data_IF_330081410741
#
_entry.id   IF_330081410741
#
_cell.length_a   1.000
_cell.length_b   1.000
_cell.length_c   1.000
_cell.angle_alpha   90.00
_cell.angle_beta   90.00
_cell.angle_gamma   90.00
#
_symmetry.space_group_name_H-M   'P 1'
#
loop_
_entity.id
_entity.type
_entity.pdbx_description
1 polymer ?
#
# COMPACT_ATOMS: atom_id res chain seq x y z
N UNK A 1 1.32 -14.88 19.80
CA UNK A 1 1.35 -13.57 18.71
C UNK A 1 3.49 -12.67 19.42
N UNK A 2 3.56 -13.37 18.18
CA UNK A 2 4.75 -12.07 18.06
C UNK A 2 4.43 -10.83 17.82
N UNK A 3 5.29 -9.90 18.64
CA UNK A 3 5.49 -8.17 18.58
C UNK A 3 5.54 -7.65 17.35
N UNK A 4 4.99 -7.18 16.80
CA UNK A 4 4.87 -6.56 15.52
C UNK A 4 5.89 -4.81 15.75
N UNK A 5 6.41 -4.26 14.78
CA UNK A 5 6.93 -2.79 15.19
C UNK A 5 6.68 -2.44 13.38
N UNK A 6 6.62 -1.25 13.35
CA UNK A 6 6.73 -0.17 12.32
C UNK A 6 8.24 0.33 12.18
N UNK A 7 8.97 0.09 10.90
CA UNK A 7 10.17 0.31 10.45
C UNK A 7 10.81 1.32 9.44
N UNK A 8 9.61 1.51 8.92
CA UNK A 8 9.28 2.91 7.62
C UNK A 8 8.22 3.50 7.51
N UNK A 9 8.25 4.77 7.28
CA UNK A 9 6.85 5.26 6.83
C UNK A 9 7.53 6.15 5.61
N UNK A 10 5.79 6.75 5.05
CA UNK A 10 6.13 7.28 3.51
C UNK A 10 4.66 8.01 3.30
N UNK A 11 4.66 9.05 2.73
CA UNK A 11 3.70 9.62 2.95
C UNK A 11 4.11 11.05 1.33
N UNK A 12 2.84 10.83 0.33
CA UNK A 12 3.07 12.06 -0.24
C UNK A 12 2.22 13.38 0.37
N UNK A 13 2.43 14.15 -0.46
CA UNK A 13 1.68 15.25 -0.45
C UNK A 13 0.36 15.72 -1.12
N UNK A 14 -0.47 16.09 0.06
CA UNK A 14 -1.89 15.77 0.13
C UNK A 14 -2.48 17.04 -1.06
N UNK A 15 -3.21 17.47 -2.01
CA UNK A 15 -3.17 18.03 -2.55
C UNK A 15 -4.08 17.29 -4.15
N UNK A 16 -4.44 18.66 -5.34
CA UNK A 16 -4.18 18.37 -6.61
C UNK A 16 -3.08 18.12 -7.19
N UNK A 17 -3.30 16.71 -8.34
CA UNK A 17 -2.10 16.44 -8.88
C UNK A 17 -2.84 15.56 -10.08
N UNK A 18 -1.77 15.07 -11.21
CA UNK A 18 -2.61 14.58 -12.10
C UNK A 18 -1.82 13.22 -12.12
N UNK A 19 -1.42 12.65 -11.15
CA UNK A 19 -0.87 11.31 -11.20
C UNK A 19 -1.85 10.42 -10.78
N UNK A 20 -1.79 8.87 -11.29
CA UNK A 20 -2.96 7.66 -10.59
C UNK A 20 -2.87 7.69 -9.14
N UNK A 21 -3.86 6.99 -8.19
CA UNK A 21 -3.74 6.57 -7.24
C UNK A 21 -2.26 5.59 -6.88
N UNK A 22 -1.87 4.60 -7.78
CA UNK A 22 -1.27 3.49 -8.09
C UNK A 22 0.47 4.35 -8.31
N UNK A 23 0.43 5.13 -8.77
CA UNK A 23 1.67 5.80 -8.68
C UNK A 23 2.13 6.48 -7.20
N UNK A 24 0.89 7.78 -6.89
CA UNK A 24 1.14 8.33 -5.62
C UNK A 24 1.10 7.06 -4.23
N UNK A 25 0.47 6.10 -4.68
CA UNK A 25 0.87 4.54 -3.61
C UNK A 25 2.22 4.21 -3.55
N UNK A 26 2.95 4.12 -4.98
CA UNK A 26 3.96 3.62 -5.34
C UNK A 26 5.17 4.40 -5.13
N UNK A 27 5.64 5.84 -4.92
CA UNK A 27 5.78 6.80 -4.12
C UNK A 27 5.97 6.37 -3.20
N UNK A 28 4.78 6.75 -2.40
CA UNK A 28 4.78 6.89 -0.54
C UNK A 28 5.52 5.67 -0.11
N UNK A 29 5.12 4.35 -0.90
CA UNK A 29 6.02 3.41 -0.60
C UNK A 29 7.24 2.52 -0.97
N UNK A 30 7.76 3.11 -1.80
CA UNK A 30 9.03 3.92 -2.36
C UNK A 30 9.73 4.39 -0.80
N UNK A 31 9.57 5.20 -0.37
CA UNK A 31 9.76 5.86 0.42
C UNK A 31 10.22 5.44 2.01
N UNK A 32 8.28 4.38 2.04
CA UNK A 32 8.85 3.71 3.24
C UNK A 32 9.58 2.92 3.60
N UNK A 33 9.98 2.21 2.35
CA UNK A 33 11.03 1.16 2.07
C UNK A 33 12.04 1.17 2.18
N UNK A 34 12.47 2.51 1.67
CA UNK A 34 13.88 3.09 2.00
C UNK A 34 14.17 3.93 3.53
N UNK A 35 12.73 4.51 3.79
CA UNK A 35 12.94 4.61 5.78
C UNK A 35 13.61 3.45 6.37
N UNK A 36 12.72 2.47 5.66
CA UNK A 36 13.02 1.13 6.45
C UNK A 36 14.14 0.62 6.32
N UNK A 37 15.19 0.84 5.25
CA UNK A 37 16.60 0.59 5.33
C UNK A 37 16.28 -1.09 5.13
N UNK A 38 15.44 -1.49 4.38
CA UNK A 38 15.30 -2.41 3.43
C UNK A 38 15.08 -2.93 2.39
N UNK A 39 15.91 -3.84 1.39
CA UNK A 39 15.69 -4.71 -0.21
C UNK A 39 14.12 -4.31 -0.40
N UNK A 40 13.89 -3.79 -1.57
CA UNK A 40 12.14 -4.12 -1.93
C UNK A 40 12.00 -5.60 -2.11
N UNK A 41 12.65 -6.46 -2.26
CA UNK A 41 12.78 -8.07 -2.44
C UNK A 41 12.03 -8.67 -1.33
N UNK A 42 12.25 -7.56 -0.18
CA UNK A 42 12.13 -8.47 1.67
C UNK A 42 10.66 -7.97 1.78
N UNK A 43 10.08 -7.01 0.60
CA UNK A 43 8.37 -7.07 1.10
C UNK A 43 8.04 -8.53 0.85
N UNK A 44 7.36 -9.38 1.73
CA UNK A 44 6.78 -10.10 1.27
C UNK A 44 4.92 -10.12 0.72
N UNK A 45 4.12 -9.48 1.60
CA UNK A 45 2.64 -9.22 1.12
C UNK A 45 2.83 -7.31 0.98
N UNK A 46 1.59 -7.37 0.51
CA UNK A 46 1.19 -5.98 0.19
C UNK A 46 -0.65 -5.72 1.11
N UNK A 47 -1.21 -4.87 1.75
CA UNK A 47 -2.04 -5.02 2.20
C UNK A 47 -2.42 -3.52 2.02
N UNK A 48 -3.20 -3.63 0.39
CA UNK A 48 -3.67 -1.75 0.04
C UNK A 48 -5.17 -1.19 0.40
N UNK A 49 -4.59 -0.05 0.67
CA UNK A 49 -6.45 0.27 1.02
C UNK A 49 -6.58 1.45 -0.01
N UNK A 50 -7.76 1.12 -0.52
CA UNK A 50 -8.37 2.29 -1.87
C UNK A 50 -9.62 2.43 -1.95
N UNK A 51 -10.62 3.54 -1.80
CA UNK A 51 -11.85 3.80 -1.66
C UNK A 51 -12.27 3.69 -3.50
N UNK A 52 -11.85 4.74 -3.68
CA UNK A 52 -12.70 5.63 -4.80
C UNK A 52 -11.66 5.29 -6.31
N UNK A 53 -10.67 4.38 -6.41
CA UNK A 53 -10.34 3.44 -7.55
C UNK A 53 -11.14 3.20 -8.65
N UNK A 54 -12.16 2.54 -8.44
CA UNK A 54 -13.36 2.28 -9.48
C UNK A 54 -13.78 2.99 -10.10
N UNK A 55 -14.30 4.32 -9.18
CA UNK A 55 -14.89 5.38 -9.91
C UNK A 55 -14.03 6.53 -10.27
N UNK A 56 -13.34 6.79 -10.06
CA UNK A 56 -11.97 8.01 -10.36
C UNK A 56 -11.22 7.75 -11.15
N UNK A 57 -11.14 6.41 -11.26
CA UNK A 57 -9.44 5.65 -12.08
C UNK A 57 -10.23 4.94 -13.08
N UNK A 58 -11.63 4.09 -12.77
CA UNK A 58 -12.41 3.08 -13.74
C UNK A 58 -11.47 2.19 -13.56
N UNK A 59 -11.03 1.50 -12.50
CA UNK A 59 -9.80 0.29 -12.09
C UNK A 59 -10.72 -0.12 -10.53
N UNK A 60 -10.60 -1.26 -11.11
CA UNK A 60 -11.28 -2.38 -10.11
C UNK A 60 -9.85 -2.95 -8.97
N UNK A 61 -9.11 -3.85 -10.43
CA UNK A 61 -7.94 -4.26 -9.38
C UNK A 61 -6.88 -3.72 -9.11
N UNK A 62 -7.02 -2.43 -8.33
CA UNK A 62 -6.07 -1.93 -7.86
C UNK A 62 -5.25 -2.69 -6.56
N UNK A 63 -5.53 -3.32 -6.03
CA UNK A 63 -4.46 -4.16 -5.63
C UNK A 63 -2.98 -4.82 -6.56
N UNK A 64 -3.52 -5.37 -7.42
CA UNK A 64 -1.91 -6.40 -8.20
C UNK A 64 -1.81 -5.16 -8.99
N UNK A 65 -2.35 -3.97 -9.18
CA UNK A 65 -1.93 -2.70 -10.30
C UNK A 65 -1.42 -1.83 -8.99
N UNK A 66 -1.52 -1.69 -8.08
CA UNK A 66 -0.15 -1.02 -7.05
C UNK A 66 0.84 -1.91 -6.75
N UNK A 67 1.01 -3.23 -6.74
CA UNK A 67 1.90 -3.88 -6.56
C UNK A 67 3.03 -4.11 -7.41
N UNK A 68 2.13 -3.92 -8.40
CA UNK A 68 3.22 -3.83 -10.30
C UNK A 68 3.58 -2.75 -10.33
N UNK A 69 3.12 -1.33 -9.73
CA UNK A 69 3.65 -0.19 -10.36
C UNK A 69 4.30 -0.11 -9.27
N UNK A 70 4.74 -0.83 -8.52
CA UNK A 70 5.74 -0.62 -6.91
C UNK A 70 7.12 -1.21 -7.41
N UNK A 71 6.94 -2.01 -8.85
CA UNK A 71 7.79 -2.65 -9.17
C UNK A 71 8.06 -4.26 -8.26
N UNK A 72 6.77 -4.61 -7.53
CA UNK A 72 6.84 -5.94 -6.55
C UNK A 72 5.93 -6.57 -6.97
N UNK A 73 5.36 -6.84 -8.27
CA UNK A 73 4.18 -7.63 -9.26
C UNK A 73 3.88 -9.42 -8.52
N UNK A 74 4.71 -9.66 -8.17
CA UNK A 74 4.91 -11.01 -7.66
C UNK A 74 4.20 -11.47 -5.75
N UNK A 75 4.25 -10.18 -5.31
CA UNK A 75 3.48 -10.19 -3.97
C UNK A 75 2.05 -10.53 -3.78
N UNK A 76 1.67 -11.21 -2.83
CA UNK A 76 0.21 -11.36 -2.70
C UNK A 76 0.18 -10.07 -1.64
N UNK A 77 -1.23 -9.68 -2.72
CA UNK A 77 -1.77 -8.89 -2.55
C UNK A 77 -3.38 -8.44 -1.84
N UNK A 78 -3.85 -8.14 -0.97
CA UNK A 78 -5.28 -7.47 -1.00
C UNK A 78 -5.60 -5.99 -0.38
N UNK A 79 -6.71 -5.97 -1.11
CA UNK A 79 -7.38 -4.91 -1.46
C UNK A 79 -8.60 -4.60 0.00
N UNK A 80 -8.33 -3.48 0.83
CA UNK A 80 -9.28 -3.41 1.68
C UNK A 80 -10.46 -1.49 1.35
N UNK A 81 -11.46 -2.52 1.73
CA UNK A 81 -12.11 -0.97 1.54
C UNK A 81 -13.37 -1.02 2.73
N UNK A 82 -13.54 0.19 3.36
CA UNK A 82 -14.07 0.35 4.81
C UNK A 82 -14.46 1.88 4.78
N UNK A 83 -14.32 2.77 3.47
CA UNK A 83 -14.61 3.99 3.70
C UNK A 83 -13.46 5.01 4.33
N UNK A 84 -13.46 5.44 5.05
CA UNK A 84 -12.61 6.43 5.56
C UNK A 84 -11.58 5.40 6.72
N UNK A 85 -12.10 4.40 7.18
CA UNK A 85 -11.26 3.76 7.72
C UNK A 85 -10.30 2.47 7.21
N UNK A 86 -10.34 2.10 5.63
CA UNK A 86 -9.85 1.47 4.77
C UNK A 86 -8.41 1.45 4.95
N UNK A 87 -7.49 2.23 4.57
CA UNK A 87 -6.34 2.25 5.40
C UNK A 87 -6.06 1.58 6.79
N UNK A 88 -6.78 1.79 8.07
CA UNK A 88 -6.78 1.63 9.07
C UNK A 88 -7.41 0.02 9.04
N UNK A 89 -8.21 -0.62 8.93
CA UNK A 89 -8.38 -2.00 8.22
C UNK A 89 -7.09 -2.67 7.69
N UNK A 90 -6.13 -2.04 6.31
CA UNK A 90 -5.56 -2.74 5.97
C UNK A 90 -4.47 -3.21 6.50
N UNK A 91 -4.22 -2.26 7.32
CA UNK A 91 -2.83 -1.90 8.69
C UNK A 91 -2.67 -2.64 9.69
N UNK A 92 -4.24 -3.18 10.18
CA UNK A 92 -4.77 -3.68 11.10
C UNK A 92 -4.86 -5.30 10.75
N UNK A 93 -4.91 -5.34 9.18
CA UNK A 93 -5.19 -6.82 9.01
C UNK A 93 -3.22 -7.38 8.40
N UNK A 94 -2.75 -6.16 7.68
CA UNK A 94 -0.95 -6.75 8.37
C UNK A 94 -0.49 -7.22 9.35
N UNK A 95 -0.52 -6.05 10.40
CA UNK A 95 -0.35 -6.40 12.05
C UNK A 95 -0.41 -8.34 12.04
N UNK A 96 -1.98 -8.08 12.51
CA UNK A 96 -2.43 -9.88 12.12
C UNK A 96 -1.46 -10.90 11.52
N UNK A 97 -1.54 -10.80 10.27
CA UNK A 97 -0.67 -11.45 9.39
C UNK A 97 0.70 -11.65 9.89
N UNK A 98 1.34 -10.74 10.47
CA UNK A 98 2.76 -10.67 11.50
C UNK A 98 2.64 -11.65 12.34
N UNK A 99 2.13 -10.79 13.38
CA UNK A 99 1.60 -11.22 14.78
C UNK A 99 1.52 -12.95 15.02
#
# INVERSE_FOLDING_TARGET
MRRVAVIGVGITKFGKHDRTSAELFAQAAADAIVDAEIAPSEVQALYYGNVTGGETERQLHMGPLAATTLGLPSIPTTRFETACATSHAAFRHAVMEIA
#
